data_IF_504087516250
#
_entry.id   IF_504087516250
#
_cell.length_a   1.000
_cell.length_b   1.000
_cell.length_c   1.000
_cell.angle_alpha   90.00
_cell.angle_beta   90.00
_cell.angle_gamma   90.00
#
_symmetry.space_group_name_H-M   'P 1'
#
loop_
_entity.id
_entity.type
_entity.pdbx_description
1 polymer ?
#
# COMPACT_ATOMS: atom_id res chain seq x y z
N UNK A 1 -0.58 -1.89 -6.47
CA UNK A 1 1.26 -1.66 -5.99
C UNK A 1 0.29 -1.13 -4.07
N UNK A 2 1.63 -1.87 -3.41
CA UNK A 2 0.88 -1.73 -1.84
C UNK A 2 2.05 -0.92 -1.57
N UNK A 3 2.12 0.06 -0.52
CA UNK A 3 3.71 0.78 0.01
C UNK A 3 3.30 0.53 1.91
N UNK A 4 4.30 -0.08 2.38
CA UNK A 4 4.12 -0.09 3.55
C UNK A 4 5.13 -0.32 4.17
N UNK A 5 4.96 -0.56 5.44
CA UNK A 5 6.27 -0.67 6.20
C UNK A 5 6.74 -1.73 7.17
N UNK A 6 7.51 -2.19 6.78
CA UNK A 6 7.83 -3.53 7.59
C UNK A 6 7.44 -3.89 8.80
N UNK A 7 7.68 -3.11 9.56
CA UNK A 7 7.54 -3.63 10.77
C UNK A 7 5.58 -2.84 11.35
N UNK A 8 4.74 -2.39 10.44
CA UNK A 8 3.31 -1.97 10.15
C UNK A 8 2.74 -2.87 10.57
N UNK A 9 2.08 -3.39 11.56
CA UNK A 9 1.10 -4.18 11.72
C UNK A 9 -0.53 -4.27 10.93
N UNK A 10 -0.62 -3.38 10.44
CA UNK A 10 -1.68 -3.39 9.72
C UNK A 10 -1.27 -3.07 8.36
N UNK A 11 0.07 -2.90 7.75
CA UNK A 11 0.55 -3.20 6.87
C UNK A 11 0.67 -4.78 6.50
N UNK A 12 0.85 -5.25 7.94
CA UNK A 12 0.89 -6.84 7.09
C UNK A 12 -0.39 -7.64 7.45
N UNK A 13 -1.45 -7.03 7.83
CA UNK A 13 -2.73 -7.46 7.67
C UNK A 13 -3.51 -7.19 6.32
N UNK A 14 -3.04 -6.16 5.41
CA UNK A 14 -3.50 -5.74 4.38
C UNK A 14 -2.97 -6.75 3.32
N UNK A 15 -1.70 -6.81 3.34
CA UNK A 15 -1.02 -7.72 2.94
C UNK A 15 -1.27 -9.10 2.69
N UNK A 16 -1.77 -9.51 4.01
CA UNK A 16 -2.25 -11.04 4.46
C UNK A 16 -3.92 -11.30 3.43
N UNK A 17 -4.64 -10.03 3.67
CA UNK A 17 -5.80 -9.90 2.93
C UNK A 17 -5.67 -9.97 1.40
N UNK A 18 -4.55 -9.17 1.13
CA UNK A 18 -4.15 -9.26 -0.63
C UNK A 18 -4.17 -10.74 -0.92
N UNK A 19 -2.87 -11.39 -0.42
CA UNK A 19 -2.39 -12.70 -0.39
C UNK A 19 -3.82 -13.71 -0.13
N UNK A 20 -4.48 -13.53 0.74
CA UNK A 20 -5.80 -14.33 0.77
C UNK A 20 -6.93 -14.58 -0.32
N UNK A 21 -6.77 -12.80 -0.68
CA UNK A 21 -7.83 -12.73 -2.09
C UNK A 21 -7.66 -13.12 -3.51
N UNK A 22 -6.04 -13.76 -3.63
CA UNK A 22 -5.13 -14.33 -4.44
C UNK A 22 -5.07 -13.40 -5.53
N UNK A 23 -4.68 -11.54 -4.97
CA UNK A 23 -4.69 -10.50 -5.88
C UNK A 23 -3.33 -10.76 -6.29
N UNK A 24 -3.28 -10.20 -7.61
CA UNK A 24 -2.15 -9.86 -8.35
C UNK A 24 -1.33 -8.48 -8.14
N UNK A 25 -0.12 -8.27 -6.95
CA UNK A 25 0.20 -7.35 -6.59
C UNK A 25 1.49 -6.97 -6.65
N UNK A 26 2.37 -5.65 -6.99
CA UNK A 26 3.20 -5.91 -5.96
C UNK A 26 3.62 -4.87 -4.91
N UNK A 27 4.70 -5.15 -3.77
CA UNK A 27 4.97 -4.25 -2.64
C UNK A 27 6.24 -3.54 -2.43
N UNK A 28 6.14 -2.54 -1.86
CA UNK A 28 7.30 -1.86 -0.81
C UNK A 28 7.25 -1.52 0.31
N UNK A 29 8.33 -2.23 0.80
CA UNK A 29 8.94 -1.39 2.24
C UNK A 29 9.26 0.07 2.38
N UNK A 30 8.13 0.71 2.24
CA UNK A 30 9.54 2.02 2.48
C UNK A 30 10.42 2.70 3.30
N UNK A 31 10.06 2.05 4.50
CA UNK A 31 11.10 1.81 5.63
C UNK A 31 12.60 1.70 4.91
N UNK A 32 12.42 0.46 4.38
CA UNK A 32 13.61 -0.29 3.67
C UNK A 32 14.25 0.57 3.07
N UNK A 33 14.18 1.18 2.05
CA UNK A 33 14.65 1.82 1.10
C UNK A 33 15.30 3.01 1.47
N UNK A 34 16.31 3.51 0.46
CA UNK A 34 17.32 4.59 1.31
C UNK A 34 17.97 5.08 0.38
N UNK A 35 18.33 6.87 0.15
CA UNK A 35 18.84 7.81 -0.63
C UNK A 35 17.70 8.28 -1.72
N UNK A 36 17.89 8.27 -3.11
CA UNK A 36 17.06 8.89 -3.86
C UNK A 36 15.92 7.92 -3.81
N UNK A 37 16.02 6.48 -4.02
CA UNK A 37 15.24 5.61 -4.09
C UNK A 37 14.11 5.69 -3.40
N UNK A 38 14.58 6.09 -2.05
CA UNK A 38 13.16 6.77 -0.63
C UNK A 38 12.81 7.89 -0.92
N UNK A 39 13.28 8.88 -1.24
CA UNK A 39 12.76 10.16 -1.77
C UNK A 39 11.50 9.96 -2.87
N UNK A 40 11.97 9.15 -4.27
CA UNK A 40 11.28 8.90 -5.31
C UNK A 40 9.71 8.14 -4.88
N UNK A 41 10.40 6.95 -4.13
CA UNK A 41 8.65 6.40 -3.46
C UNK A 41 7.92 7.40 -2.93
N UNK A 42 8.31 7.99 -1.86
CA UNK A 42 7.63 8.96 -1.30
C UNK A 42 6.76 9.97 -1.91
N UNK A 43 8.00 10.76 -3.00
CA UNK A 43 7.08 11.38 -3.73
C UNK A 43 6.07 10.88 -4.23
N UNK A 44 5.81 9.83 -4.75
CA UNK A 44 4.44 8.90 -5.56
C UNK A 44 3.69 8.59 -4.23
N UNK A 45 3.98 8.32 -3.10
CA UNK A 45 2.96 8.39 -1.99
C UNK A 45 2.30 9.41 -1.48
N UNK A 46 3.07 10.26 -1.46
CA UNK A 46 2.31 11.44 -1.26
C UNK A 46 1.33 12.05 -1.91
N UNK A 47 1.88 12.00 -3.09
CA UNK A 47 1.03 12.26 -4.16
C UNK A 47 -0.40 11.20 -4.01
N UNK A 48 -0.57 10.34 -4.00
CA UNK A 48 -1.56 9.23 -3.38
C UNK A 48 -2.53 9.67 -1.81
N UNK A 49 -1.24 9.93 -1.61
CA UNK A 49 -1.89 9.98 0.36
C UNK A 49 -1.21 11.47 0.90
N UNK A 50 -1.53 12.25 0.61
CA UNK A 50 -0.84 13.90 1.85
C UNK A 50 -0.18 13.58 2.52
N UNK A 51 -1.16 12.67 3.46
CA UNK A 51 -1.10 12.45 4.90
C UNK A 51 0.33 11.58 5.25
N UNK A 52 0.77 10.88 4.02
CA UNK A 52 1.71 9.79 3.81
C UNK A 52 1.67 8.47 4.83
N UNK A 53 0.53 8.18 5.33
CA UNK A 53 0.46 7.03 6.48
C UNK A 53 0.48 6.08 5.47
N UNK A 54 0.49 5.06 6.46
CA UNK A 54 0.59 3.49 6.10
C UNK A 54 -0.29 2.53 6.64
N UNK A 55 -0.91 1.49 5.90
CA UNK A 55 -0.24 1.12 4.85
C UNK A 55 -1.09 2.33 3.49
N UNK A 56 -0.87 2.58 2.35
CA UNK A 56 -1.45 3.12 1.28
C UNK A 56 -1.01 2.19 -0.20
N UNK A 57 -2.47 1.52 -0.55
CA UNK A 57 -2.59 0.66 -1.91
C UNK A 57 -3.12 1.60 -2.55
N UNK A 58 -2.43 1.38 -3.62
CA UNK A 58 -2.63 1.90 -5.16
C UNK A 58 -3.60 0.73 -5.61
N UNK A 59 -4.77 1.07 -6.29
CA UNK A 59 -5.72 -0.29 -7.41
C UNK A 59 -5.97 0.80 -8.65
N UNK A 60 -5.48 0.65 -9.91
CA UNK A 60 -5.59 1.62 -10.91
C UNK A 60 -5.78 2.92 -10.53
N UNK A 61 -6.86 3.64 -10.49
CA UNK A 61 -6.80 4.65 -10.58
C UNK A 61 -7.04 5.46 -8.98
N UNK A 62 -7.19 4.54 -8.54
CA UNK A 62 -7.77 4.38 -6.58
C UNK A 62 -6.78 4.24 -5.83
N UNK A 63 -6.59 4.76 -4.59
CA UNK A 63 -5.99 4.84 -3.47
C UNK A 63 -6.89 4.90 -2.11
N UNK A 64 -6.34 3.53 -1.61
CA UNK A 64 -7.24 3.10 -0.73
C UNK A 64 -6.19 2.97 1.05
N UNK A 65 -6.32 4.08 1.70
CA UNK A 65 -5.15 4.30 2.97
C UNK A 65 -5.95 3.61 4.16
N UNK A 66 -5.45 3.20 4.52
CA UNK A 66 -5.38 2.19 5.89
C UNK A 66 -5.59 0.89 5.65
N UNK A 67 -6.00 -0.30 6.65
CA UNK A 67 -6.56 -1.72 6.67
C UNK A 67 -8.37 -1.27 6.66
N UNK A 68 -8.72 -0.87 5.08
CA UNK A 68 -10.15 -1.23 5.07
C UNK A 68 -10.56 -2.29 4.61
N UNK A 69 -10.91 -2.93 5.01
CA UNK A 69 -11.23 -4.22 4.11
C UNK A 69 -12.20 -4.52 2.99
N UNK A 70 -13.39 -3.99 3.45
CA UNK A 70 -14.24 -3.87 2.63
C UNK A 70 -13.58 -3.12 1.10
N UNK A 71 -13.23 -1.85 1.28
CA UNK A 71 -12.96 -1.17 0.08
C UNK A 71 -12.46 -1.58 -0.14
N UNK A 72 -11.28 -2.54 0.00
CA UNK A 72 -10.19 -3.32 -0.88
C UNK A 72 -10.47 -4.58 -1.36
N UNK A 73 -11.77 -5.29 -0.61
CA UNK A 73 -12.84 -6.09 -1.51
C UNK A 73 -12.97 -6.02 -2.72
N UNK A 74 -13.97 -4.28 -2.50
CA UNK A 74 -14.26 -3.88 -3.51
C UNK A 74 -13.30 -3.71 -4.67
N UNK A 75 -12.46 -2.60 -4.32
CA UNK A 75 -11.61 -2.72 -5.78
C UNK A 75 -11.00 -3.92 -6.16
N UNK A 76 -10.78 -5.09 -5.27
CA UNK A 76 -10.08 -6.13 -6.40
C UNK A 76 -11.26 -6.67 -7.00
N UNK A 77 -12.62 -6.92 -6.95
CA UNK A 77 -13.47 -7.34 -7.73
C UNK A 77 -13.51 -7.30 -8.94
N UNK A 78 -13.63 -8.84 -9.89
CA UNK A 78 -13.71 -8.30 -11.52
C UNK A 78 -15.26 -7.80 -11.77
#
# INVERSE_FOLDING_TARGET
MLYALSTCIWCKKTKALLDELGAAYDYEYVDLLQGQEKTEVMDIVRRWNPACSFPTLVVKDRCIVGFREDDIRKALRP
#
